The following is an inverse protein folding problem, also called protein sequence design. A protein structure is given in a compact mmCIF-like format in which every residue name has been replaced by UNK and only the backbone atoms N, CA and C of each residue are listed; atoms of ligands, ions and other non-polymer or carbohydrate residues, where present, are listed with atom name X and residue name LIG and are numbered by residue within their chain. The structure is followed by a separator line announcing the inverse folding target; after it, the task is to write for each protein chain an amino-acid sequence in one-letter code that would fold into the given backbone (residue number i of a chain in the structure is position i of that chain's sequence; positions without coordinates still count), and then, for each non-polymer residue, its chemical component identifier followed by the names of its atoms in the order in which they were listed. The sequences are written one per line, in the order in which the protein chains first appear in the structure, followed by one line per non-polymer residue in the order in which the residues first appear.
data_IF_758719843417
#
_entry.id   IF_758719843417
#
_cell.length_a   1.000
_cell.length_b   1.000
_cell.length_c   1.000
_cell.angle_alpha   90.00
_cell.angle_beta   90.00
_cell.angle_gamma   90.00
#
_symmetry.space_group_name_H-M   'P 1'
#
loop_
_entity.id
_entity.type
_entity.pdbx_description
1 polymer ?
#
# COMPACT_ATOMS: atom_id res chain seq x y z
N UNK A 1 46.21 -2.71 40.29
CA UNK A 1 45.06 -3.77 39.98
C UNK A 1 46.02 -4.35 38.90
N UNK A 2 47.06 -6.04 39.18
CA UNK A 2 47.37 -6.37 38.01
C UNK A 2 46.75 -7.09 37.67
N UNK A 3 46.26 -7.20 36.61
CA UNK A 3 45.36 -7.93 35.53
C UNK A 3 46.57 -9.65 34.89
N UNK A 4 46.20 -10.58 35.93
CA UNK A 4 46.72 -11.85 35.46
C UNK A 4 46.26 -12.53 34.08
N UNK A 5 47.07 -12.01 32.92
CA UNK A 5 46.61 -12.87 31.51
C UNK A 5 46.77 -13.52 31.90
N UNK A 6 46.03 -14.77 31.67
CA UNK A 6 46.13 -16.20 31.34
C UNK A 6 46.66 -16.86 29.88
N UNK A 7 47.33 -16.89 29.52
CA UNK A 7 48.06 -16.56 28.48
C UNK A 7 47.08 -18.49 28.08
N UNK A 8 47.52 -19.20 28.12
CA UNK A 8 46.77 -20.39 27.88
C UNK A 8 45.06 -20.33 27.66
N UNK A 9 44.57 -19.55 28.54
CA UNK A 9 42.88 -19.31 28.47
C UNK A 9 42.47 -18.66 27.02
N UNK A 10 43.20 -17.45 26.98
CA UNK A 10 43.45 -16.43 25.68
C UNK A 10 43.77 -16.86 24.53
N UNK A 11 44.76 -17.99 24.33
CA UNK A 11 45.14 -18.54 23.09
C UNK A 11 43.78 -19.57 23.07
N UNK A 12 43.21 -20.07 23.23
CA UNK A 12 42.16 -20.52 23.28
C UNK A 12 40.60 -20.38 23.04
N UNK A 13 40.34 -18.90 23.48
CA UNK A 13 39.47 -18.23 22.80
C UNK A 13 39.76 -17.67 21.46
N UNK A 14 40.70 -17.45 21.34
CA UNK A 14 41.72 -16.84 20.03
C UNK A 14 41.13 -18.27 18.81
N UNK A 15 41.47 -19.35 19.62
CA UNK A 15 41.73 -20.44 18.43
C UNK A 15 39.90 -21.01 18.44
N UNK A 16 39.05 -20.84 19.40
CA UNK A 16 37.73 -20.81 19.10
C UNK A 16 37.22 -19.74 18.13
N UNK A 17 37.56 -18.47 18.30
CA UNK A 17 37.17 -17.45 17.02
C UNK A 17 37.72 -17.80 16.13
N UNK A 18 38.91 -18.48 15.74
CA UNK A 18 39.66 -18.41 14.65
C UNK A 18 38.37 -19.43 13.88
N UNK A 19 38.45 -20.51 14.42
CA UNK A 19 37.68 -21.58 14.01
C UNK A 19 35.71 -20.88 13.65
N UNK A 20 35.32 -20.67 14.55
CA UNK A 20 33.98 -20.08 13.80
C UNK A 20 34.37 -19.18 12.87
N UNK A 21 35.14 -17.98 12.68
CA UNK A 21 35.37 -17.56 11.45
C UNK A 21 35.67 -18.30 10.18
N UNK A 22 36.36 -19.49 10.26
CA UNK A 22 36.31 -19.96 9.61
C UNK A 22 35.45 -20.85 9.01
N UNK A 23 34.58 -21.04 9.86
CA UNK A 23 33.16 -21.72 9.51
C UNK A 23 31.84 -20.69 8.89
N UNK A 24 32.18 -19.62 9.51
CA UNK A 24 31.21 -18.36 8.72
C UNK A 24 31.88 -18.34 7.64
N UNK A 25 33.21 -17.69 6.80
CA UNK A 25 33.84 -17.68 6.06
C UNK A 25 33.33 -18.90 4.90
N UNK A 26 33.74 -20.19 5.19
CA UNK A 26 33.47 -21.42 4.53
C UNK A 26 31.69 -21.28 4.19
N UNK A 27 30.89 -21.17 5.15
CA UNK A 27 29.44 -21.24 4.59
C UNK A 27 29.26 -20.67 3.73
N UNK A 28 29.51 -19.11 3.38
CA UNK A 28 29.57 -18.23 2.32
C UNK A 28 29.89 -18.03 1.32
N UNK A 29 31.03 -18.53 0.75
CA UNK A 29 31.95 -19.40 -0.51
C UNK A 29 30.82 -19.98 -0.69
N UNK A 30 30.24 -21.63 0.41
CA UNK A 30 29.31 -22.34 -0.33
C UNK A 30 27.50 -21.92 -1.02
N UNK A 31 27.88 -20.63 -0.18
CA UNK A 31 25.99 -20.41 -1.12
C UNK A 31 26.06 -19.67 -2.43
N UNK A 32 27.53 -18.99 -2.99
CA UNK A 32 27.98 -18.34 -3.96
C UNK A 32 27.68 -19.49 -5.30
N UNK A 33 28.17 -20.15 -4.85
CA UNK A 33 28.43 -21.36 -6.18
C UNK A 33 27.19 -22.57 -6.54
N UNK A 34 25.96 -21.86 -5.72
CA UNK A 34 24.63 -22.81 -5.93
C UNK A 34 24.12 -22.07 -7.01
N UNK A 35 23.63 -23.16 -8.30
CA UNK A 35 23.25 -22.79 -9.18
C UNK A 35 21.16 -22.71 -8.91
N UNK A 36 21.10 -21.53 -9.65
CA UNK A 36 19.42 -21.51 -9.62
C UNK A 36 18.49 -22.90 -10.44
N UNK A 37 18.02 -23.70 -9.43
CA UNK A 37 17.26 -24.94 -10.52
C UNK A 37 15.53 -24.56 -10.61
N UNK A 38 15.38 -23.61 -10.14
CA UNK A 38 13.82 -23.31 -10.14
C UNK A 38 13.93 -21.53 -9.90
N UNK A 39 12.74 -21.16 -10.11
CA UNK A 39 11.94 -20.04 -9.72
C UNK A 39 10.50 -20.41 -9.33
N UNK A 40 10.71 -19.42 -8.26
CA UNK A 40 9.41 -19.70 -7.42
C UNK A 40 9.17 -18.36 -7.37
N UNK A 41 7.56 -17.89 -7.96
CA UNK A 41 7.12 -16.69 -7.20
C UNK A 41 6.16 -16.84 -6.58
N UNK A 42 6.22 -15.65 -5.72
CA UNK A 42 5.03 -15.67 -4.43
C UNK A 42 4.31 -14.24 -4.74
N UNK A 43 3.15 -14.15 -5.11
CA UNK A 43 2.59 -12.96 -5.15
C UNK A 43 1.79 -12.24 -4.01
N UNK A 44 1.91 -11.99 -2.81
CA UNK A 44 1.04 -11.34 -1.59
C UNK A 44 0.12 -10.61 -2.01
N UNK A 45 -0.96 -10.57 -1.19
CA UNK A 45 -2.58 -9.66 -1.25
C UNK A 45 -3.27 -9.99 -2.93
N UNK A 46 -2.31 -11.03 -3.58
CA UNK A 46 -3.47 -11.37 -4.62
C UNK A 46 -5.10 -11.73 -4.44
N UNK A 47 -5.42 -11.84 -3.48
CA UNK A 47 -6.89 -12.20 -3.29
C UNK A 47 -7.55 -10.95 -3.37
N UNK A 48 -6.85 -9.80 -2.79
CA UNK A 48 -7.76 -8.52 -2.78
C UNK A 48 -7.19 -7.77 -4.02
N UNK A 49 -6.39 -8.04 -4.64
CA UNK A 49 -6.42 -7.42 -6.10
C UNK A 49 -5.45 -8.17 -7.05
N UNK A 50 -5.54 -7.97 -7.98
CA UNK A 50 -5.32 -9.25 -9.26
C UNK A 50 -4.43 -8.20 -10.46
N UNK A 51 -4.24 -6.89 -9.47
CA UNK A 51 -3.65 -6.18 -10.85
C UNK A 51 -2.12 -6.55 -11.64
N UNK A 52 -1.75 -7.44 -11.20
CA UNK A 52 -0.18 -8.18 -11.58
C UNK A 52 -0.57 -9.66 -11.04
N UNK A 53 -0.02 -10.40 -12.34
CA UNK A 53 0.30 -12.10 -11.73
C UNK A 53 1.54 -12.12 -11.96
N UNK A 54 1.76 -13.89 -11.15
CA UNK A 54 3.49 -14.20 -11.37
C UNK A 54 4.36 -13.92 -12.77
N UNK A 55 3.69 -13.56 -13.99
CA UNK A 55 3.84 -13.54 -15.73
C UNK A 55 4.27 -12.20 -15.65
N UNK A 56 3.56 -11.58 -15.09
CA UNK A 56 3.82 -9.67 -15.06
C UNK A 56 5.21 -10.01 -14.41
N UNK A 57 5.40 -10.36 -13.02
CA UNK A 57 6.67 -10.32 -12.24
C UNK A 57 7.92 -10.71 -12.98
N UNK A 58 7.68 -12.05 -13.95
CA UNK A 58 8.60 -12.22 -14.25
C UNK A 58 9.04 -11.46 -15.18
N UNK A 59 8.48 -10.73 -16.13
CA UNK A 59 8.65 -9.88 -16.86
C UNK A 59 9.08 -8.32 -16.27
N UNK A 60 8.67 -8.11 -15.19
CA UNK A 60 9.39 -7.26 -14.58
C UNK A 60 10.46 -7.26 -14.15
N UNK A 61 11.21 -8.19 -14.04
CA UNK A 61 12.48 -9.18 -13.67
C UNK A 61 13.46 -8.63 -14.86
N UNK A 62 13.13 -8.18 -16.23
CA UNK A 62 13.72 -8.42 -17.22
C UNK A 62 14.64 -9.23 -17.70
N UNK A 63 14.68 -10.49 -17.17
CA UNK A 63 15.42 -12.23 -17.54
C UNK A 63 14.91 -13.32 -18.23
N UNK A 64 14.93 -13.57 -19.13
CA UNK A 64 14.38 -15.04 -20.12
C UNK A 64 14.40 -15.94 -18.39
N UNK A 65 13.42 -16.60 -18.33
CA UNK A 65 13.87 -17.56 -17.34
C UNK A 65 14.74 -18.65 -17.67
N UNK A 66 14.97 -18.80 -18.97
CA UNK A 66 15.83 -19.86 -19.11
C UNK A 66 17.40 -19.47 -18.64
N UNK A 67 17.59 -17.98 -19.19
CA UNK A 67 18.94 -17.29 -18.41
C UNK A 67 18.99 -17.48 -16.99
N UNK A 68 18.07 -17.11 -16.68
CA UNK A 68 18.15 -17.84 -14.97
C UNK A 68 18.27 -18.94 -14.03
N UNK A 69 17.56 -20.19 -14.99
CA UNK A 69 17.97 -21.61 -14.61
C UNK A 69 20.03 -21.49 -15.22
N UNK A 70 20.22 -22.35 -13.97
CA UNK A 70 21.33 -23.13 -14.16
C UNK A 70 22.78 -21.49 -13.81
N UNK A 71 22.07 -20.70 -13.99
CA UNK A 71 22.99 -19.37 -13.44
C UNK A 71 23.43 -19.77 -12.22
N UNK A 72 25.05 -19.05 -11.80
CA UNK A 72 24.65 -19.40 -10.45
C UNK A 72 24.43 -18.50 -9.57
N UNK A 73 23.90 -17.93 -8.60
CA UNK A 73 23.32 -16.81 -7.76
C UNK A 73 24.49 -15.45 -7.51
N UNK A 74 25.55 -15.86 -7.67
CA UNK A 74 26.99 -15.04 -7.68
C UNK A 74 26.64 -13.99 -9.10
N UNK A 75 26.42 -14.30 -10.09
CA UNK A 75 26.49 -13.77 -11.18
C UNK A 75 25.64 -12.88 -11.34
N UNK A 76 24.37 -13.11 -10.21
CA UNK A 76 22.61 -12.49 -10.42
C UNK A 76 22.65 -11.54 -9.59
N UNK A 77 22.67 -10.23 -10.13
CA UNK A 77 22.27 -8.65 -9.26
C UNK A 77 20.94 -8.60 -8.59
N UNK A 78 21.06 -9.83 -7.66
CA UNK A 78 18.90 -9.91 -6.46
C UNK A 78 18.82 -8.35 -6.47
N UNK A 79 19.82 -7.69 -5.59
CA UNK A 79 19.18 -6.04 -6.08
C UNK A 79 18.76 -5.56 -6.94
N UNK A 80 19.57 -5.35 -8.29
CA UNK A 80 18.81 -4.82 -9.16
C UNK A 80 17.41 -5.48 -9.63
N UNK A 81 17.39 -6.60 -9.28
CA UNK A 81 16.03 -7.30 -10.32
C UNK A 81 14.88 -6.57 -8.82
N UNK A 82 15.46 -6.97 -7.58
CA UNK A 82 15.04 -6.38 -6.87
C UNK A 82 13.82 -4.93 -6.99
N UNK A 83 15.11 -4.21 -7.21
CA UNK A 83 14.61 -2.40 -7.54
C UNK A 83 13.55 -2.35 -8.79
N UNK A 84 14.02 -2.96 -9.85
CA UNK A 84 13.06 -3.34 -11.30
C UNK A 84 11.51 -3.83 -10.90
N UNK A 85 11.85 -4.41 -9.79
CA UNK A 85 10.31 -5.38 -9.51
C UNK A 85 9.37 -4.14 -8.43
N UNK A 86 10.11 -3.26 -7.82
CA UNK A 86 9.73 -2.26 -6.79
C UNK A 86 9.57 -1.33 -8.04
N UNK A 87 10.13 -0.96 -8.81
CA UNK A 87 9.94 -0.02 -9.33
C UNK A 87 8.03 -0.04 -10.06
N UNK A 88 7.98 -1.12 -10.34
CA UNK A 88 6.66 -0.92 -10.59
C UNK A 88 5.68 -0.15 -9.46
N UNK A 89 4.14 0.63 -9.80
CA UNK A 89 3.45 1.17 -9.39
C UNK A 89 2.57 0.61 -8.56
N UNK A 90 2.68 -1.02 -9.08
CA UNK A 90 1.46 -1.80 -8.19
C UNK A 90 2.17 -2.98 -7.38
N UNK A 91 3.35 -2.49 -6.90
CA UNK A 91 4.25 -3.04 -6.03
C UNK A 91 4.41 -2.21 -5.08
N UNK A 92 4.17 -2.97 -3.89
CA UNK A 92 4.67 -2.23 -2.71
C UNK A 92 5.76 -2.25 -2.31
N UNK A 93 6.44 -3.57 -2.12
CA UNK A 93 7.66 -4.30 -1.58
C UNK A 93 7.70 -5.91 -2.68
N UNK A 94 9.34 -6.01 -2.93
CA UNK A 94 9.75 -6.75 -3.40
C UNK A 94 10.89 -7.82 -2.78
N UNK A 95 11.45 -9.14 -2.65
CA UNK A 95 12.66 -9.56 -2.11
C UNK A 95 13.04 -11.11 -2.46
N UNK A 96 14.07 -11.21 -3.21
CA UNK A 96 14.54 -11.85 -3.52
C UNK A 96 15.71 -12.82 -3.40
N UNK A 97 15.77 -13.82 -2.56
CA UNK A 97 16.31 -14.97 -1.79
C UNK A 97 16.29 -16.13 -1.98
N UNK A 98 17.74 -17.01 -1.99
CA UNK A 98 17.45 -18.51 -2.27
C UNK A 98 17.22 -19.37 -1.26
N UNK A 99 16.51 -20.17 -1.76
CA UNK A 99 15.95 -21.66 -0.66
C UNK A 99 17.47 -22.41 0.04
N UNK A 100 17.42 -23.12 0.63
CA UNK A 100 18.56 -24.38 0.61
C UNK A 100 18.39 -25.54 -0.17
N UNK A 101 17.15 -25.65 -1.03
CA UNK A 101 17.60 -26.64 -2.33
C UNK A 101 17.93 -25.90 -3.48
N UNK A 102 18.29 -24.60 -3.47
CA UNK A 102 18.50 -23.82 -4.39
C UNK A 102 17.56 -23.05 -5.97
N UNK A 103 16.24 -23.23 -4.61
CA UNK A 103 15.13 -22.44 -5.66
C UNK A 103 15.37 -21.01 -5.66
N UNK A 104 15.42 -19.65 -6.32
CA UNK A 104 15.20 -18.75 -6.26
C UNK A 104 13.63 -18.30 -6.49
N UNK A 105 13.59 -17.51 -4.88
CA UNK A 105 12.30 -17.44 -4.48
C UNK A 105 11.99 -15.92 -4.86
N UNK A 106 11.42 -15.21 -5.25
CA UNK A 106 10.73 -14.14 -5.73
C UNK A 106 9.53 -14.00 -5.17
N UNK A 107 9.63 -12.86 -4.17
CA UNK A 107 8.59 -12.81 -3.13
C UNK A 107 8.57 -11.10 -3.63
N UNK A 108 6.72 -10.96 -4.15
CA UNK A 108 5.98 -9.61 -4.40
C UNK A 108 5.11 -9.27 -3.12
N UNK A 109 4.82 -8.18 -2.64
CA UNK A 109 3.71 -7.50 -2.25
C UNK A 109 3.18 -6.67 -2.92
N UNK A 110 1.91 -6.92 -3.35
CA UNK A 110 1.06 -6.33 -3.89
C UNK A 110 0.70 -4.85 -3.48
N UNK A 111 0.87 -3.55 -3.69
CA UNK A 111 -0.24 -2.40 -3.11
C UNK A 111 -1.54 -2.37 -2.93
N UNK A 112 -1.98 -2.05 -1.82
CA UNK A 112 -3.97 -2.00 -1.69
C UNK A 112 -4.51 -1.29 -1.93
N UNK A 113 -5.33 -0.71 -3.12
CA UNK A 113 -5.93 0.27 -3.45
C UNK A 113 -7.09 0.35 -2.32
N UNK A 114 -7.15 1.86 -2.09
CA UNK A 114 -8.14 2.46 -1.29
C UNK A 114 -9.22 2.90 -1.60
N UNK A 115 -8.47 3.83 -2.96
CA UNK A 115 -9.44 4.86 -3.28
C UNK A 115 -9.48 4.85 -4.90
N UNK A 116 -10.38 5.13 -5.82
CA UNK A 116 -10.05 5.22 -7.23
C UNK A 116 -10.62 6.97 -7.57
N UNK A 117 -9.75 7.34 -7.92
CA UNK A 117 -9.93 8.92 -8.55
C UNK A 117 -10.14 8.89 -10.18
N UNK A 118 -11.24 9.34 -10.25
CA UNK A 118 -12.25 9.73 -11.65
C UNK A 118 -12.48 10.33 -12.32
N UNK A 119 -12.11 11.15 -13.49
CA UNK A 119 -12.00 11.97 -14.25
C UNK A 119 -12.93 11.93 -15.49
N UNK A 120 -13.20 12.74 -16.07
CA UNK A 120 -13.58 13.37 -17.22
C UNK A 120 -13.31 13.19 -18.37
N UNK A 121 -12.15 14.13 -18.25
CA UNK A 121 -11.01 14.93 -19.31
C UNK A 121 -9.17 14.41 -19.17
N UNK A 122 -9.26 12.99 -18.82
CA UNK A 122 -7.89 11.96 -18.44
C UNK A 122 -8.28 11.00 -17.93
N UNK A 123 -7.17 9.84 -17.66
CA UNK A 123 -6.97 8.65 -16.96
C UNK A 123 -7.39 8.92 -15.84
N UNK A 124 -8.32 7.90 -15.47
CA UNK A 124 -8.18 7.05 -13.66
C UNK A 124 -7.17 6.95 -13.39
N UNK A 125 -6.90 6.70 -11.73
CA UNK A 125 -6.20 6.57 -11.28
C UNK A 125 -6.52 5.64 -10.01
N UNK A 126 -5.87 5.08 -9.26
CA UNK A 126 -5.88 4.97 -7.95
C UNK A 126 -5.05 5.21 -6.78
N UNK A 127 -5.22 5.31 -5.20
CA UNK A 127 -4.86 5.65 -4.23
C UNK A 127 -4.55 4.61 -3.36
N UNK A 128 -3.16 4.24 -2.88
CA UNK A 128 -2.91 2.75 -2.26
C UNK A 128 -2.83 3.24 -1.30
N UNK A 129 -3.33 2.25 0.03
CA UNK A 129 -2.88 2.61 1.56
C UNK A 129 -1.90 3.09 1.95
N UNK A 130 -0.60 3.44 1.60
CA UNK A 130 0.69 3.62 1.74
C UNK A 130 0.60 5.06 0.88
N UNK A 131 -0.63 5.75 0.64
CA UNK A 131 -0.12 6.84 0.00
C UNK A 131 0.34 7.09 -1.62
N UNK A 132 0.58 6.01 -2.46
CA UNK A 132 1.37 5.61 -3.40
C UNK A 132 0.17 5.85 -4.78
N UNK A 133 0.17 7.18 -5.94
CA UNK A 133 -0.55 7.17 -6.85
C UNK A 133 -0.30 6.21 -7.83
N UNK A 134 -1.44 4.61 -8.17
CA UNK A 134 -1.16 3.92 -8.74
C UNK A 134 -1.99 4.11 -10.70
N UNK A 135 -1.74 3.86 -11.17
CA UNK A 135 -2.64 3.96 -12.51
C UNK A 135 -3.61 3.18 -12.80
N UNK A 136 -4.76 2.69 -13.60
CA UNK A 136 -5.38 2.00 -13.97
C UNK A 136 -4.85 0.92 -14.97
N UNK A 137 -5.25 -0.09 -14.73
CA UNK A 137 -5.48 -1.71 -15.02
C UNK A 137 -6.18 -2.17 -15.98
N UNK A 138 -5.86 -2.71 -17.06
CA UNK A 138 -6.49 -3.60 -17.79
C UNK A 138 -7.25 -5.01 -17.49
N UNK A 139 -6.57 -5.42 -16.80
CA UNK A 139 -6.67 -6.59 -15.72
C UNK A 139 -7.51 -6.33 -15.09
N UNK A 140 -7.82 -5.50 -14.08
CA UNK A 140 -8.45 -5.87 -12.55
C UNK A 140 -8.92 -4.28 -12.32
N UNK A 141 -10.30 -4.44 -12.00
CA UNK A 141 -10.73 -3.35 -11.58
C UNK A 141 -11.17 -3.77 -10.34
N UNK A 142 -10.89 -2.80 -9.03
CA UNK A 142 -11.30 -2.96 -7.51
C UNK A 142 -12.19 -2.63 -7.24
N UNK A 143 -13.49 -2.76 -6.34
CA UNK A 143 -14.60 -2.22 -5.34
C UNK A 143 -13.80 -0.97 -4.48
N UNK A 144 -13.96 0.16 -4.61
CA UNK A 144 -13.19 1.36 -3.60
C UNK A 144 -14.25 2.59 -3.66
N UNK A 145 -13.84 3.24 -2.78
CA UNK A 145 -14.27 5.03 -2.51
C UNK A 145 -14.13 5.36 -3.62
N UNK A 146 -15.10 6.28 -4.65
CA UNK A 146 -14.69 7.17 -5.33
C UNK A 146 -14.44 8.64 -5.15
N UNK A 147 -13.17 9.24 -5.68
CA UNK A 147 -12.94 10.27 -5.47
C UNK A 147 -13.11 11.20 -6.93
N UNK A 148 -13.93 12.18 -7.39
CA UNK A 148 -14.54 13.11 -8.19
C UNK A 148 -13.61 14.34 -7.96
N UNK A 149 -13.88 15.08 -9.00
CA UNK A 149 -13.92 17.01 -8.64
C UNK A 149 -12.64 17.52 -8.76
N UNK A 150 -12.11 18.82 -9.06
CA UNK A 150 -11.20 19.51 -9.67
C UNK A 150 -9.76 19.27 -8.26
N UNK A 151 -9.69 19.13 -7.44
CA UNK A 151 -8.23 17.99 -6.93
C UNK A 151 -8.50 17.19 -7.19
N UNK A 152 -8.67 15.99 -8.63
CA UNK A 152 -8.30 15.02 -8.64
C UNK A 152 -7.50 14.97 -9.44
N UNK A 153 -7.16 16.20 -10.63
CA UNK A 153 -6.27 16.29 -11.18
C UNK A 153 -4.74 16.55 -10.76
N UNK A 154 -4.60 16.94 -9.42
CA UNK A 154 -3.68 17.58 -8.48
C UNK A 154 -2.96 16.01 -8.01
N UNK A 155 -4.06 15.20 -7.43
CA UNK A 155 -3.78 14.14 -6.54
C UNK A 155 -3.24 13.22 -7.90
N UNK A 156 -3.56 12.76 -8.92
CA UNK A 156 -3.00 11.72 -9.76
C UNK A 156 -1.69 12.40 -10.53
N UNK A 157 -1.38 13.84 -10.31
CA UNK A 157 0.34 14.64 -10.55
C UNK A 157 0.91 14.22 -9.70
N UNK A 158 0.34 13.89 -7.94
CA UNK A 158 1.24 13.59 -6.85
C UNK A 158 1.74 11.97 -7.04
N UNK A 159 2.54 11.91 -6.72
CA UNK A 159 3.23 10.32 -6.95
C UNK A 159 3.09 9.74 -5.33
N UNK A 160 3.39 10.64 -4.36
CA UNK A 160 2.70 10.13 -3.07
C UNK A 160 1.94 11.03 -2.22
N UNK A 161 0.91 10.66 -1.82
CA UNK A 161 -0.23 11.75 -0.80
C UNK A 161 0.56 12.28 0.55
N UNK A 162 1.60 11.44 0.62
CA UNK A 162 2.21 11.60 2.15
C UNK A 162 3.06 12.64 2.03
N UNK A 163 3.70 12.79 0.69
CA UNK A 163 4.07 14.22 0.71
C UNK A 163 3.92 15.68 1.02
N UNK A 164 2.41 15.93 1.49
CA UNK A 164 1.49 17.15 1.62
C UNK A 164 0.41 16.73 3.00
N UNK A 165 -0.15 17.97 2.74
CA UNK A 165 -0.55 17.81 4.40
C UNK A 165 -2.26 18.03 3.80
N UNK A 166 -2.29 18.19 2.98
CA UNK A 166 -3.57 17.83 2.60
C UNK A 166 -3.48 16.54 1.98
N UNK A 167 -2.35 15.53 1.83
CA UNK A 167 -2.82 14.27 1.35
C UNK A 167 -2.47 13.59 2.10
N UNK A 168 -2.16 13.95 3.70
CA UNK A 168 -2.07 12.77 4.15
C UNK A 168 -3.39 13.28 5.21
N UNK A 169 -3.95 14.24 5.43
CA UNK A 169 -5.70 14.45 5.89
C UNK A 169 -6.61 13.73 5.04
N UNK A 170 -6.36 13.51 3.71
CA UNK A 170 -7.70 12.45 2.58
C UNK A 170 -6.73 10.92 3.27
N UNK A 171 -5.81 10.74 3.10
CA UNK A 171 -5.54 9.63 3.85
C UNK A 171 -6.03 9.20 5.46
N UNK A 172 -5.95 10.15 6.43
CA UNK A 172 -6.66 9.71 7.13
C UNK A 172 -8.04 9.47 7.00
N UNK A 173 -8.55 10.44 6.64
CA UNK A 173 -10.27 10.23 5.78
C UNK A 173 -10.80 9.19 5.30
N UNK A 174 -9.92 8.82 4.60
CA UNK A 174 -9.74 7.50 3.44
C UNK A 174 -9.49 6.21 4.49
N UNK A 175 -8.39 6.38 5.18
CA UNK A 175 -8.58 5.36 6.48
C UNK A 175 -10.10 4.86 7.17
N UNK A 176 -10.38 6.37 7.92
CA UNK A 176 -11.57 5.90 8.95
C UNK A 176 -12.73 5.34 7.94
N UNK A 177 -13.25 5.36 7.02
CA UNK A 177 -14.29 5.21 5.89
C UNK A 177 -13.81 3.66 5.72
N UNK A 178 -12.44 3.46 4.97
CA UNK A 178 -12.33 1.64 5.13
C UNK A 178 -12.18 0.93 6.18
N UNK A 179 -12.11 1.63 7.71
CA UNK A 179 -11.59 0.84 8.82
C UNK A 179 -13.06 0.65 9.70
N UNK A 180 -14.02 1.61 9.15
CA UNK A 180 -15.25 1.55 9.74
C UNK A 180 -16.51 0.77 9.06
N UNK A 181 -17.13 -0.70 8.83
CA UNK A 181 -18.03 -1.27 8.23
C UNK A 181 -19.06 -0.50 7.59
N UNK A 182 -19.03 0.12 8.62
CA UNK A 182 -20.59 0.99 8.37
C UNK A 182 -20.09 1.95 6.98
N UNK A 183 -19.13 2.79 7.54
CA UNK A 183 -18.70 4.00 6.27
C UNK A 183 -18.12 3.35 5.34
N UNK A 184 -17.83 2.44 4.72
CA UNK A 184 -17.21 1.48 3.68
C UNK A 184 -18.41 1.04 3.04
N UNK A 185 -19.46 0.77 3.85
CA UNK A 185 -21.11 0.64 3.07
C UNK A 185 -21.82 1.61 2.70
N UNK A 186 -21.42 2.82 3.32
CA UNK A 186 -22.56 4.09 2.98
C UNK A 186 -21.84 4.84 2.23
N UNK A 187 -20.93 5.10 2.42
CA UNK A 187 -19.85 6.05 1.12
C UNK A 187 -19.77 5.75 0.13
N UNK A 188 -19.83 5.90 -1.13
CA UNK A 188 -19.71 5.97 -2.29
C UNK A 188 -18.77 6.89 -2.94
N UNK A 189 -18.79 7.78 -3.05
CA UNK A 189 -17.88 9.04 -3.34
C UNK A 189 -17.65 10.04 -2.74
N UNK A 190 -16.62 10.84 -3.05
CA UNK A 190 -15.85 11.87 -2.27
C UNK A 190 -15.82 13.16 -3.49
N UNK A 191 -16.60 13.85 -3.64
CA UNK A 191 -16.27 15.28 -4.66
C UNK A 191 -15.50 15.89 -3.99
N UNK A 192 -14.09 16.55 -4.15
CA UNK A 192 -13.29 17.53 -3.77
C UNK A 192 -13.56 18.74 -4.85
N UNK A 193 -13.38 19.75 -4.23
CA UNK A 193 -13.19 21.71 -5.05
C UNK A 193 -11.67 21.55 -5.13
N UNK A 194 -11.22 22.64 -5.60
CA UNK A 194 -10.22 23.45 -5.71
C UNK A 194 -9.64 23.94 -4.25
N UNK A 195 -10.12 24.01 -2.97
CA UNK A 195 -9.84 24.47 -1.68
C UNK A 195 -9.63 23.14 -0.89
N UNK A 196 -9.79 21.76 -1.21
CA UNK A 196 -10.28 20.42 -0.60
C UNK A 196 -11.42 20.44 0.06
N UNK A 197 -12.11 21.25 0.07
CA UNK A 197 -13.40 21.21 0.62
C UNK A 197 -13.94 19.52 -0.37
N UNK A 198 -14.67 18.62 1.24
CA UNK A 198 -14.78 17.60 0.77
C UNK A 198 -16.83 17.34 0.71
N UNK A 199 -16.98 16.68 -0.81
CA UNK A 199 -19.02 16.52 -0.48
C UNK A 199 -18.94 14.91 -0.20
N UNK A 200 -19.34 14.58 0.01
CA UNK A 200 -19.40 13.22 0.21
C UNK A 200 -21.12 12.57 -0.28
N UNK A 201 -20.89 11.60 -1.02
CA UNK A 201 -22.67 10.96 -1.98
C UNK A 201 -22.77 9.33 -1.04
N UNK A 202 -23.90 9.20 -0.58
CA UNK A 202 -23.83 8.00 0.24
C UNK A 202 -23.77 7.02 -1.05
N UNK A 203 -24.13 5.63 -0.72
CA UNK A 203 -24.74 4.43 -1.53
C UNK A 203 -26.27 4.24 -1.28
N UNK A 204 -26.69 4.75 -0.06
CA UNK A 204 -27.48 4.77 0.18
C UNK A 204 -28.59 6.57 0.67
N UNK A 205 -29.66 6.89 0.07
CA UNK A 205 -30.03 8.08 0.16
C UNK A 205 -29.64 8.91 -1.07
N UNK A 206 -30.67 10.47 -1.23
CA UNK A 206 -29.86 11.22 -1.99
C UNK A 206 -29.33 12.29 -1.60
N UNK A 207 -28.81 12.43 0.00
CA UNK A 207 -28.84 13.63 0.39
C UNK A 207 -27.19 13.81 0.22
N UNK A 208 -26.90 14.86 -0.20
CA UNK A 208 -25.17 15.80 -0.10
C UNK A 208 -24.65 15.89 0.99
N UNK A 209 -23.81 15.00 1.84
CA UNK A 209 -22.95 15.09 2.79
C UNK A 209 -21.99 16.47 2.48
N UNK A 210 -22.35 17.77 2.98
CA UNK A 210 -20.96 18.50 2.97
C UNK A 210 -20.23 18.98 4.40
N UNK A 211 -19.28 17.76 3.48
CA UNK A 211 -18.27 17.65 4.85
C UNK A 211 -16.76 18.35 5.41
N UNK A 212 -17.37 19.58 4.31
CA UNK A 212 -15.96 20.36 3.94
C UNK A 212 -14.69 20.44 4.19
N UNK A 213 -13.75 21.03 4.67
CA UNK A 213 -12.31 20.10 4.91
C UNK A 213 -11.78 18.90 5.79
N UNK A 214 -10.61 18.16 4.85
CA UNK A 214 -10.58 16.67 6.18
C UNK A 214 -9.84 17.36 7.33
N UNK A 215 -10.80 17.81 7.88
CA UNK A 215 -10.26 18.54 9.70
C UNK A 215 -11.09 17.70 10.67
N UNK A 216 -10.51 17.86 11.65
CA UNK A 216 -11.29 17.31 12.87
C UNK A 216 -12.14 15.80 12.43
N UNK A 217 -11.65 14.67 11.47
CA UNK A 217 -12.53 14.01 11.20
C UNK A 217 -12.91 13.15 12.03
N UNK A 218 -12.79 13.09 13.42
CA UNK A 218 -13.63 11.83 14.67
C UNK A 218 -14.78 12.84 14.78
N UNK A 219 -14.42 13.96 15.28
CA UNK A 219 -15.89 14.73 15.29
C UNK A 219 -16.86 15.04 14.40
N UNK A 220 -16.46 15.26 13.29
CA UNK A 220 -17.60 15.09 11.90
C UNK A 220 -17.93 13.93 11.65
N UNK A 221 -17.12 12.67 11.94
CA UNK A 221 -17.67 11.11 11.68
C UNK A 221 -18.63 11.17 12.69
N UNK A 222 -18.25 11.25 14.04
CA UNK A 222 -19.69 11.21 14.42
C UNK A 222 -20.78 11.97 15.03
N UNK A 223 -20.87 13.07 14.14
CA UNK A 223 -21.84 13.86 13.85
C UNK A 223 -22.84 13.30 12.93
N UNK A 224 -21.63 13.06 11.94
CA UNK A 224 -22.52 11.98 10.82
C UNK A 224 -22.89 10.45 11.01
N UNK A 225 -22.79 10.23 11.80
CA UNK A 225 -23.06 8.77 12.48
C UNK A 225 -24.04 9.08 13.22
N UNK A 226 -24.17 10.18 14.36
CA UNK A 226 -25.45 10.42 14.83
C UNK A 226 -26.69 11.10 13.94
N UNK A 227 -26.42 11.20 13.00
CA UNK A 227 -27.44 11.62 11.58
C UNK A 227 -28.06 10.47 11.30
N UNK A 228 -27.51 9.59 10.94
CA UNK A 228 -28.00 8.12 10.05
C UNK A 228 -28.42 7.31 11.04
N UNK A 229 -28.15 7.59 12.20
CA UNK A 229 -28.30 6.19 13.33
C UNK A 229 -29.89 6.97 14.05
N UNK A 230 -29.88 8.47 14.43
CA UNK A 230 -30.81 8.74 15.09
C UNK A 230 -31.71 9.69 14.59
N UNK A 231 -31.07 10.53 13.47
CA UNK A 231 -32.04 11.43 13.05
C UNK A 231 -32.56 10.60 11.63
N UNK A 232 -32.00 10.29 10.87
CA UNK A 232 -33.04 9.33 9.41
C UNK A 232 -33.79 8.79 9.56
N UNK A 233 -33.88 7.29 10.59
CA UNK A 233 -34.75 6.46 11.12
C UNK A 233 -35.88 7.22 11.22
N UNK A 234 -35.90 8.32 11.96
CA UNK A 234 -37.24 8.64 12.55
C UNK A 234 -37.97 9.74 11.70
N UNK A 235 -36.83 10.73 10.61
CA UNK A 235 -37.67 11.52 9.79
C UNK A 235 -37.81 11.06 8.44
N UNK A 236 -36.97 10.29 8.27
CA UNK A 236 -37.14 9.17 6.92
C UNK A 236 -35.47 9.84 6.03
N UNK A 237 -35.72 8.63 5.54
CA UNK A 237 -34.26 8.77 4.59
C UNK A 237 -34.21 9.35 3.21
N UNK A 238 -35.20 10.02 2.78
CA UNK A 238 -35.11 11.03 1.54
C UNK A 238 -35.89 12.26 2.10
N UNK A 239 -35.74 12.56 3.45
CA UNK A 239 -35.90 14.48 3.81
C UNK A 239 -35.11 14.92 3.41
N UNK A 240 -33.81 14.61 3.82
CA UNK A 240 -32.85 15.95 3.64
C UNK A 240 -32.52 15.67 2.46
N UNK A 241 -31.95 16.70 1.83
CA UNK A 241 -30.99 16.78 0.22
C UNK A 241 -29.82 17.32 0.74
N UNK A 242 -29.05 18.43 1.96
CA UNK A 242 -27.93 18.55 1.97
C UNK A 242 -28.18 18.24 3.66
N UNK A 243 -26.67 17.60 4.21
CA UNK A 243 -26.37 17.68 5.22
C UNK A 243 -25.05 18.39 5.48
N UNK A 244 -25.01 19.94 6.27
CA UNK A 244 -24.16 20.42 6.34
C UNK A 244 -22.98 20.00 7.60
N UNK A 245 -21.82 19.32 8.11
CA UNK A 245 -20.68 19.11 9.22
C UNK A 245 -20.08 20.31 9.36
N UNK A 246 -19.39 21.62 8.76
CA UNK A 246 -18.77 22.02 8.87
C UNK A 246 -18.72 23.23 10.30
N UNK A 247 -20.28 23.69 10.34
CA UNK A 247 -20.37 24.24 11.69
C UNK A 247 -20.29 23.04 12.83
N UNK A 248 -19.78 23.80 13.50
CA UNK A 248 -19.11 23.67 15.14
C UNK A 248 -19.97 22.82 16.37
N UNK A 249 -19.97 21.71 16.85
CA UNK A 249 -21.42 21.88 17.67
C UNK A 249 -22.82 21.57 17.20
N UNK A 250 -22.65 21.26 15.63
CA UNK A 250 -24.03 20.94 15.21
C UNK A 250 -24.58 20.70 13.72
N UNK A 251 -25.46 20.17 13.37
CA UNK A 251 -25.37 19.48 12.02
C UNK A 251 -26.55 20.17 11.07
N UNK A 252 -26.58 20.76 10.59
CA UNK A 252 -27.16 21.78 9.76
C UNK A 252 -27.78 20.83 8.08
N UNK A 253 -28.88 20.15 8.30
CA UNK A 253 -30.14 19.23 7.62
C UNK A 253 -31.23 20.29 6.67
N UNK A 254 -30.85 19.93 5.32
CA UNK A 254 -31.71 21.13 4.80
C UNK A 254 -32.76 20.01 3.86
#
# INVERSE_FOLDING_TARGET
MKIKFNIKRELKIGAALAVLFFFIAFSERKQGTVSVKDIIIKVENSNENQFLDEKDIVNLMQLDEENLKGATLDRLNLKEIEKRIKSDRFVQDAELYSDLKGNLIVKAILRRPIARIVRNDGPDGYIAEDGTIMPVSNKFTTRVVLISGAFSRLLLQAENLNKSIEGKQLLEMLAIIREDEFWRAQIAQLDIDHNVRVNMFPQVGGQTIEFGKPENLELKFKKLKIFYKEILPQQGWNTYERVNLEYEGQIIAE
#
